data_IF_311372443633
#
_entry.id   IF_311372443633
#
_cell.length_a   1.000
_cell.length_b   1.000
_cell.length_c   1.000
_cell.angle_alpha   90.00
_cell.angle_beta   90.00
_cell.angle_gamma   90.00
#
_symmetry.space_group_name_H-M   'P 1'
#
loop_
_entity.id
_entity.type
_entity.pdbx_description
1 polymer ?
#
# COMPACT_ATOMS: atom_id res chain seq x y z
N UNK A 1 -11.04 -10.41 5.26
CA UNK A 1 -11.31 -9.53 4.51
C UNK A 1 -11.40 -7.98 4.24
N UNK A 2 -11.77 -7.48 3.39
CA UNK A 2 -12.04 -6.06 3.47
C UNK A 2 -12.97 -6.05 2.78
N UNK A 3 -13.70 -4.82 2.82
CA UNK A 3 -15.07 -4.51 2.19
C UNK A 3 -15.28 -3.29 1.96
N UNK A 4 -15.58 -2.95 0.84
CA UNK A 4 -15.70 -1.73 0.09
C UNK A 4 -16.86 -1.17 -0.53
N UNK A 5 -17.28 -0.15 -0.42
CA UNK A 5 -18.68 0.12 -1.52
C UNK A 5 -18.58 0.82 -2.60
N UNK A 6 -19.07 0.88 -3.69
CA UNK A 6 -19.19 1.48 -4.76
C UNK A 6 -18.22 2.50 -4.97
N UNK A 7 -18.83 3.67 -4.51
CA UNK A 7 -18.64 4.83 -4.02
C UNK A 7 -17.47 5.31 -2.85
N UNK A 8 -17.11 4.23 -2.56
CA UNK A 8 -15.70 4.49 -1.37
C UNK A 8 -14.64 5.74 -1.89
N UNK A 9 -14.06 6.39 -0.66
CA UNK A 9 -13.30 6.77 -0.93
C UNK A 9 -11.91 6.13 -0.75
N UNK A 10 -10.63 6.76 -0.68
CA UNK A 10 -9.52 6.32 -0.30
C UNK A 10 -9.21 6.35 1.34
N UNK A 11 -9.78 7.03 2.02
CA UNK A 11 -9.71 7.70 3.18
C UNK A 11 -10.81 5.98 3.47
N UNK A 12 -11.48 6.30 3.12
CA UNK A 12 -12.32 5.19 3.62
C UNK A 12 -12.02 3.64 3.25
N UNK A 13 -11.58 3.42 2.00
CA UNK A 13 -11.09 2.12 2.25
C UNK A 13 -9.79 1.76 3.31
N UNK A 14 -8.45 2.77 3.18
CA UNK A 14 -7.59 2.34 4.10
C UNK A 14 -8.45 2.17 5.62
N UNK A 15 -9.60 2.82 6.37
CA UNK A 15 -10.36 2.61 6.91
C UNK A 15 -11.06 0.97 7.25
N UNK A 16 -11.15 0.72 6.21
CA UNK A 16 -11.71 -1.00 5.79
C UNK A 16 -10.81 -1.90 6.26
N UNK A 17 -8.78 -1.20 6.02
CA UNK A 17 -7.68 -2.27 6.11
C UNK A 17 -7.25 -1.71 7.98
N UNK A 18 -7.72 -0.88 8.36
CA UNK A 18 -7.44 -0.53 9.93
C UNK A 18 -8.73 -1.45 10.50
N UNK A 19 -9.87 -1.58 9.86
CA UNK A 19 -10.64 -2.40 10.83
C UNK A 19 -10.23 -3.95 10.98
N UNK A 20 -9.92 -4.51 9.49
CA UNK A 20 -9.62 -6.14 9.19
C UNK A 20 -7.89 -6.25 10.40
N UNK A 21 -7.06 -5.44 10.60
CA UNK A 21 -6.46 -5.17 11.56
C UNK A 21 -4.91 -5.30 11.20
N UNK A 22 -5.16 -4.55 9.99
CA UNK A 22 -3.45 -4.15 9.13
C UNK A 22 -3.07 -2.45 10.31
N UNK A 23 -2.08 -2.29 10.01
CA UNK A 23 -1.91 -0.57 10.56
C UNK A 23 -1.65 0.03 9.26
N UNK A 24 -2.29 1.16 9.06
CA UNK A 24 -2.47 1.81 7.38
C UNK A 24 -1.50 3.19 8.26
N UNK A 25 -0.63 3.35 7.39
CA UNK A 25 0.70 4.74 7.66
C UNK A 25 -0.05 5.49 6.60
N UNK A 26 -0.17 7.21 6.43
CA UNK A 26 -0.82 7.90 5.24
C UNK A 26 0.41 8.87 5.29
N UNK A 27 0.88 8.90 4.37
CA UNK A 27 1.83 10.27 3.90
C UNK A 27 0.77 11.43 4.22
N UNK A 28 1.01 12.63 4.86
CA UNK A 28 0.05 14.05 4.54
C UNK A 28 -0.11 14.35 3.68
N UNK A 29 0.59 13.84 2.40
CA UNK A 29 0.12 14.91 1.56
C UNK A 29 -0.48 13.47 0.21
N UNK A 30 -1.13 12.71 0.85
CA UNK A 30 -1.79 11.72 0.37
C UNK A 30 -3.30 12.59 0.63
N UNK A 31 -4.05 13.11 -0.52
CA UNK A 31 -5.76 13.26 -0.72
C UNK A 31 -5.99 12.20 -0.48
N UNK A 32 -7.43 12.77 -0.06
CA UNK A 32 -9.08 12.51 0.02
C UNK A 32 -9.12 12.05 -1.84
N UNK A 33 -9.36 10.66 -1.92
CA UNK A 33 -9.84 10.71 -3.68
C UNK A 33 -11.17 9.46 -3.41
N UNK A 34 -11.85 9.78 -4.29
CA UNK A 34 -13.03 8.49 -5.08
C UNK A 34 -12.54 8.01 -5.68
N UNK A 35 -12.55 6.55 -5.23
CA UNK A 35 -12.08 5.15 -5.62
C UNK A 35 -12.89 5.39 -7.09
N UNK A 36 -14.60 5.36 -7.54
CA UNK A 36 -15.23 4.99 -8.19
C UNK A 36 -15.07 3.79 -8.38
N UNK A 37 -15.23 2.43 -7.21
CA UNK A 37 -15.46 1.42 -7.39
C UNK A 37 -16.42 0.51 -8.16
N UNK A 38 -17.53 0.96 -8.05
CA UNK A 38 -18.66 0.79 -9.15
C UNK A 38 -18.90 1.77 -9.79
N UNK A 39 -18.51 2.32 -10.22
CA UNK A 39 -19.69 3.76 -10.84
C UNK A 39 -20.84 3.78 -11.84
N UNK A 40 -20.98 2.36 -11.54
CA UNK A 40 -22.73 2.32 -12.66
C UNK A 40 -23.16 1.67 -11.22
N UNK A 41 -22.51 0.94 -10.77
CA UNK A 41 -23.40 0.67 -9.25
C UNK A 41 -22.74 1.19 -7.74
N UNK A 42 -23.18 2.72 -7.69
CA UNK A 42 -22.43 3.26 -6.09
C UNK A 42 -22.91 2.17 -4.55
N UNK A 43 -24.05 1.63 -4.62
CA UNK A 43 -24.15 0.70 -3.70
C UNK A 43 -23.43 -0.84 -3.77
N UNK A 44 -22.88 -0.91 -5.13
CA UNK A 44 -21.98 -2.50 -4.58
C UNK A 44 -21.22 -2.35 -3.74
N UNK A 45 -21.02 -3.45 -2.91
CA UNK A 45 -20.28 -4.01 -1.99
C UNK A 45 -19.24 -4.91 -2.89
N UNK A 46 -18.26 -4.47 -2.55
CA UNK A 46 -17.25 -5.62 -3.03
C UNK A 46 -16.60 -5.79 -1.66
N UNK A 47 -16.03 -7.56 -1.54
CA UNK A 47 -15.28 -8.01 -0.46
C UNK A 47 -13.87 -9.25 -1.01
N UNK A 48 -13.17 -8.37 -1.04
CA UNK A 48 -11.72 -8.70 -1.42
C UNK A 48 -10.45 -8.85 -0.17
N UNK A 49 -9.80 -9.76 -0.45
CA UNK A 49 -8.47 -10.61 0.05
C UNK A 49 -7.88 -8.83 0.26
N UNK A 50 -7.20 -8.88 1.39
CA UNK A 50 -6.29 -7.35 1.77
C UNK A 50 -5.37 -7.22 -0.02
N UNK A 51 -4.63 -8.63 -0.51
CA UNK A 51 -3.49 -8.27 -1.51
C UNK A 51 -4.38 -7.17 -2.76
N UNK A 52 -5.57 -7.98 -3.13
CA UNK A 52 -6.32 -7.26 -4.43
C UNK A 52 -6.87 -6.00 -4.28
N UNK A 53 -7.72 -5.91 -2.59
CA UNK A 53 -7.96 -4.58 -1.89
C UNK A 53 -6.78 -3.81 -2.27
N UNK A 54 -5.46 -3.68 -2.21
CA UNK A 54 -4.26 -3.01 -2.43
C UNK A 54 -4.05 -2.45 -3.98
N UNK A 55 -4.03 -3.47 -4.42
CA UNK A 55 -4.15 -3.47 -5.90
C UNK A 55 -5.24 -2.76 -6.56
N UNK A 56 -6.35 -3.02 -6.11
CA UNK A 56 -7.18 -2.40 -6.33
C UNK A 56 -7.14 -0.81 -6.47
N UNK A 57 -6.97 -0.32 -4.66
CA UNK A 57 -6.55 0.95 -4.61
C UNK A 57 -5.38 2.04 -5.37
N UNK A 58 -4.38 0.93 -5.80
CA UNK A 58 -3.33 1.56 -6.51
C UNK A 58 -3.52 1.83 -7.92
N UNK A 59 -4.32 1.01 -8.33
CA UNK A 59 -4.92 1.41 -9.73
C UNK A 59 -5.88 2.58 -9.69
N UNK A 60 -6.72 3.00 -8.96
CA UNK A 60 -8.18 3.86 -8.98
C UNK A 60 -7.28 4.64 -8.22
N UNK A 61 -6.78 4.85 -7.24
CA UNK A 61 -6.11 5.96 -6.76
C UNK A 61 -4.65 6.37 -7.10
N UNK A 62 -4.16 7.97 -7.01
CA UNK A 62 -2.75 8.24 -7.44
C UNK A 62 -2.27 8.38 -6.52
N UNK A 63 -2.04 6.74 -5.79
CA UNK A 63 -1.33 6.23 -4.90
C UNK A 63 -0.37 4.94 -4.61
N UNK A 64 0.65 4.70 -3.99
CA UNK A 64 1.31 3.49 -4.20
C UNK A 64 1.25 3.07 -2.28
N UNK A 65 1.06 1.74 -2.16
CA UNK A 65 0.99 1.20 -1.38
C UNK A 65 2.05 0.62 -0.66
N UNK A 66 2.89 0.33 0.01
CA UNK A 66 4.14 -0.23 0.61
C UNK A 66 4.38 -0.82 1.49
N UNK A 67 4.46 -2.60 1.88
CA UNK A 67 4.26 -2.77 2.91
C UNK A 67 6.19 -2.69 3.77
N UNK A 68 5.73 -2.09 5.18
CA UNK A 68 7.12 -1.29 6.09
C UNK A 68 7.21 -2.72 6.98
N UNK A 69 6.41 -3.74 7.28
CA UNK A 69 6.50 -4.43 8.54
C UNK A 69 4.83 -5.59 8.03
N UNK A 70 5.37 -6.74 9.24
CA UNK A 70 3.99 -7.27 9.56
C UNK A 70 2.94 -6.62 9.48
N UNK A 71 2.36 -6.51 8.55
CA UNK A 71 0.85 -5.90 8.53
C UNK A 71 0.95 -4.57 8.33
N UNK A 72 1.69 -4.07 8.25
CA UNK A 72 1.84 -2.85 8.35
C UNK A 72 2.43 -1.91 6.90
N UNK A 73 1.11 -0.96 6.39
CA UNK A 73 1.46 -0.42 5.17
C UNK A 73 1.40 1.07 5.03
N UNK A 74 2.21 1.28 4.58
CA UNK A 74 2.35 2.67 4.53
C UNK A 74 2.20 3.41 2.72
N UNK A 75 0.92 4.77 2.65
CA UNK A 75 0.21 4.80 1.32
C UNK A 75 0.83 6.39 1.41
N UNK A 76 1.44 6.52 -0.15
CA UNK A 76 2.35 7.62 -0.46
C UNK A 76 1.88 7.55 -1.62
N UNK A 77 1.72 9.23 -2.14
CA UNK A 77 1.07 9.42 -3.44
C UNK A 77 2.23 9.41 -4.43
N UNK A 78 1.61 8.85 -5.83
CA UNK A 78 2.48 7.89 -6.66
C UNK A 78 3.45 9.34 -7.33
N UNK A 79 3.21 10.21 -6.95
CA UNK A 79 3.99 11.51 -7.74
C UNK A 79 5.98 11.67 -6.48
N UNK A 80 5.31 10.86 -5.31
CA UNK A 80 6.59 10.46 -4.63
C UNK A 80 7.27 9.79 -4.88
N UNK A 81 6.86 8.72 -5.43
CA UNK A 81 7.24 7.22 -5.90
C UNK A 81 8.14 7.40 -7.18
N UNK A 82 8.66 8.34 -7.26
CA UNK A 82 9.56 8.46 -8.84
C UNK A 82 11.18 8.02 -8.18
N UNK A 83 11.39 8.08 -6.97
CA UNK A 83 12.62 7.74 -6.79
C UNK A 83 12.84 6.43 -5.67
N UNK A 84 12.05 5.61 -6.39
CA UNK A 84 12.61 3.82 -5.60
C UNK A 84 12.84 3.35 -6.53
N UNK A 85 13.55 3.20 -7.39
CA UNK A 85 14.06 2.07 -8.74
C UNK A 85 14.76 0.99 -7.93
N UNK A 86 13.70 0.56 -8.16
CA UNK A 86 13.76 -1.57 -8.02
C UNK A 86 14.25 -2.02 -7.03
N UNK A 87 13.59 -3.30 -7.15
CA UNK A 87 14.63 -4.18 -5.77
C UNK A 87 15.98 -3.82 -5.75
N UNK A 88 16.75 -3.18 -5.55
CA UNK A 88 18.21 -3.71 -4.78
C UNK A 88 18.18 -4.75 -4.13
N UNK A 89 18.66 -5.74 -5.50
CA UNK A 89 19.07 -7.24 -5.40
C UNK A 89 20.35 -7.01 -4.61
N UNK A 90 20.07 -7.41 -3.13
CA UNK A 90 21.63 -7.63 -2.46
C UNK A 90 22.12 -8.76 -2.80
N UNK A 91 23.39 -8.50 -3.30
CA UNK A 91 24.41 -9.23 -2.70
C UNK A 91 24.29 -9.43 -1.15
N UNK A 92 24.35 -10.88 -1.18
CA UNK A 92 24.33 -10.88 0.55
C UNK A 92 26.05 -10.82 0.84
N UNK A 93 26.72 -10.20 1.72
CA UNK A 93 27.85 -10.23 2.01
C UNK A 93 28.00 -11.56 2.59
N UNK A 94 29.51 -12.26 2.42
CA UNK A 94 29.81 -12.82 3.52
C UNK A 94 31.53 -12.22 4.18
N UNK A 95 30.56 -11.90 5.59
CA UNK A 95 31.69 -11.29 6.48
C UNK A 95 32.58 -12.42 6.14
N UNK A 96 33.69 -12.37 6.02
CA UNK A 96 35.44 -12.91 6.48
C UNK A 96 36.29 -11.83 7.12
N UNK A 97 35.92 -11.82 8.72
CA UNK A 97 37.15 -11.57 9.53
C UNK A 97 38.42 -12.13 9.25
N UNK A 98 39.45 -11.77 8.73
CA UNK A 98 40.89 -12.28 9.25
C UNK A 98 41.91 -11.48 9.50
N UNK A 99 42.07 -10.90 10.31
CA UNK A 99 43.38 -10.38 10.86
C UNK A 99 44.64 -9.37 9.60
N UNK A 100 44.83 -8.30 9.82
CA UNK A 100 46.43 -7.90 10.28
C UNK A 100 47.22 -8.75 11.02
N UNK A 101 48.28 -9.23 10.82
CA UNK A 101 49.19 -8.08 10.74
C UNK A 101 50.19 -8.62 9.61
N UNK A 102 51.77 -7.86 9.13
CA UNK A 102 52.95 -7.98 8.93
C UNK A 102 53.86 -7.08 7.87
#
# INVERSE_FOLDING_TARGET
MITLRGDSTLFQAISAFRSAGMTMHVDPAVEDAALGLAPENPDAILTLPPEEAVLVLERLAPVRVQEIGPKEYLVVPLEKVNNVEGPQTRPAEPSRNHGAPG
#
